data_IF_010245106720
#
_entry.id   IF_010245106720
#
_cell.length_a   1.000
_cell.length_b   1.000
_cell.length_c   1.000
_cell.angle_alpha   90.00
_cell.angle_beta   90.00
_cell.angle_gamma   90.00
#
_symmetry.space_group_name_H-M   'P 1'
#
loop_
_entity.id
_entity.type
_entity.pdbx_description
1 polymer ?
#
# COMPACT_ATOMS: atom_id res chain seq x y z
N UNK A 1 -5.08 11.92 -10.86
CA UNK A 1 -5.35 10.04 -10.54
C UNK A 1 -3.97 9.61 -10.06
N UNK A 2 -4.27 8.63 -9.51
CA UNK A 2 -3.42 7.90 -8.80
C UNK A 2 -2.77 6.57 -9.22
N UNK A 3 -1.28 6.36 -9.46
CA UNK A 3 -0.66 5.44 -10.21
C UNK A 3 0.41 4.88 -9.30
N UNK A 4 0.26 3.32 -9.18
CA UNK A 4 1.43 2.60 -8.73
C UNK A 4 2.60 2.58 -9.30
N UNK A 5 3.62 3.44 -9.06
CA UNK A 5 5.19 3.38 -9.47
C UNK A 5 5.98 2.24 -9.14
N UNK A 6 5.90 1.66 -8.37
CA UNK A 6 6.31 0.28 -7.83
C UNK A 6 5.99 -0.41 -7.22
N UNK A 7 5.95 -1.60 -7.17
CA UNK A 7 5.58 -2.91 -6.29
C UNK A 7 6.20 -3.92 -6.01
N UNK A 8 6.37 -4.32 -5.11
CA UNK A 8 7.98 -5.24 -4.66
C UNK A 8 6.67 -6.26 -3.46
N UNK A 9 6.73 -7.44 -4.19
CA UNK A 9 5.57 -8.37 -3.24
C UNK A 9 7.07 -9.56 -3.13
N UNK A 10 6.92 -9.84 -1.93
CA UNK A 10 7.17 -10.78 -1.36
C UNK A 10 6.02 -12.12 -0.57
N UNK A 11 6.11 -13.11 -1.37
CA UNK A 11 5.51 -14.38 -0.85
C UNK A 11 6.36 -15.27 0.08
N UNK A 12 6.34 -15.32 1.05
CA UNK A 12 6.91 -16.40 2.22
C UNK A 12 5.93 -17.09 2.61
N UNK A 13 4.77 -17.66 2.06
CA UNK A 13 3.87 -18.80 3.04
C UNK A 13 2.36 -19.12 1.69
N UNK A 14 1.86 -19.96 1.65
CA UNK A 14 0.75 -20.39 0.88
C UNK A 14 -0.54 -19.94 1.60
N UNK A 15 -1.26 -18.96 0.98
CA UNK A 15 -2.56 -18.95 1.65
C UNK A 15 -3.71 -20.21 0.97
N UNK A 16 -4.95 -20.86 1.75
CA UNK A 16 -5.07 -21.70 1.80
C UNK A 16 -6.56 -21.25 1.04
N UNK A 17 -7.33 -22.66 0.58
CA UNK A 17 -9.16 -21.74 0.37
C UNK A 17 -9.53 -21.62 0.98
N UNK A 18 -10.69 -21.23 1.32
CA UNK A 18 -11.84 -20.44 2.46
C UNK A 18 -10.80 -19.94 3.31
N UNK A 19 -9.44 -19.64 3.90
CA UNK A 19 -8.86 -19.00 5.30
C UNK A 19 -9.37 -17.48 4.74
N UNK A 20 -9.97 -16.57 5.79
CA UNK A 20 -9.86 -15.00 6.17
C UNK A 20 -8.65 -14.39 6.73
N UNK A 21 -8.07 -14.26 5.70
CA UNK A 21 -6.77 -13.18 5.70
C UNK A 21 -7.18 -12.14 6.15
N UNK A 22 -6.29 -11.14 7.35
CA UNK A 22 -6.29 -9.99 7.85
C UNK A 22 -5.41 -9.24 6.79
N UNK A 23 -5.74 -8.36 6.34
CA UNK A 23 -4.99 -7.32 5.56
C UNK A 23 -4.36 -5.95 6.33
N UNK A 24 -3.19 -5.82 6.49
CA UNK A 24 -2.57 -5.21 7.47
C UNK A 24 -1.85 -3.93 6.35
N UNK A 25 -2.65 -2.70 6.51
CA UNK A 25 -2.34 -1.71 5.18
C UNK A 25 -1.60 -0.43 6.05
N UNK A 26 -0.12 -0.40 6.13
CA UNK A 26 0.58 1.07 7.23
C UNK A 26 0.65 1.86 5.85
N UNK A 27 1.22 3.04 5.71
CA UNK A 27 1.24 4.05 4.29
C UNK A 27 2.12 5.38 5.34
N UNK A 28 3.15 5.52 4.67
CA UNK A 28 3.99 6.59 5.46
C UNK A 28 3.93 8.16 3.64
N UNK A 29 3.92 9.06 3.95
CA UNK A 29 4.27 10.08 3.16
C UNK A 29 5.83 10.24 3.20
N UNK A 30 6.39 9.96 1.73
CA UNK A 30 7.36 10.41 1.05
C UNK A 30 7.67 11.87 -0.14
N UNK A 31 7.63 12.87 0.88
CA UNK A 31 7.78 14.35 0.13
C UNK A 31 6.31 14.84 0.29
N UNK A 32 5.78 15.21 -1.08
CA UNK A 32 4.58 15.60 -1.61
C UNK A 32 4.16 14.92 -2.39
N UNK A 33 4.61 14.08 -3.12
CA UNK A 33 4.54 13.60 -4.51
C UNK A 33 4.11 12.17 -4.59
N UNK A 34 4.81 11.27 -2.80
CA UNK A 34 5.07 10.12 -2.96
C UNK A 34 4.09 9.61 -1.93
N UNK A 35 3.70 8.33 -2.02
CA UNK A 35 3.33 7.59 -0.56
C UNK A 35 3.97 6.16 -0.91
N UNK A 36 4.50 5.59 0.49
CA UNK A 36 5.02 4.81 0.73
C UNK A 36 3.65 3.75 1.04
N UNK A 37 3.30 2.45 0.55
CA UNK A 37 2.44 1.81 1.48
C UNK A 37 2.56 0.46 1.29
N UNK A 38 2.85 -0.22 2.67
CA UNK A 38 3.15 -1.69 3.35
C UNK A 38 2.53 -2.25 3.69
N UNK A 39 1.42 -3.20 2.96
CA UNK A 39 0.53 -4.12 2.69
C UNK A 39 0.61 -5.50 3.32
N UNK A 40 0.78 -5.82 4.19
CA UNK A 40 1.02 -7.50 5.20
C UNK A 40 -0.20 -8.05 5.25
N UNK A 41 -0.26 -9.55 4.33
CA UNK A 41 -1.33 -10.39 4.18
C UNK A 41 -0.90 -11.47 5.26
N UNK A 42 -2.13 -11.42 6.14
CA UNK A 42 -1.47 -11.92 7.55
C UNK A 42 -2.76 -13.61 7.47
N UNK A 43 -2.67 -14.71 7.61
CA UNK A 43 -3.43 -15.96 8.21
C UNK A 43 -4.09 -15.73 9.80
N UNK A 44 -4.68 -16.22 9.10
CA UNK A 44 -5.70 -16.41 11.04
C UNK A 44 -4.54 -17.19 11.86
N UNK A 45 -4.19 -16.75 13.18
CA UNK A 45 -2.85 -17.07 14.02
C UNK A 45 -1.64 -17.23 13.80
N UNK A 46 -1.02 -16.76 12.37
CA UNK A 46 -0.22 -16.79 11.90
C UNK A 46 1.27 -16.10 12.45
N UNK A 47 2.35 -16.30 12.92
CA UNK A 47 3.53 -15.66 13.20
C UNK A 47 4.18 -14.36 12.11
N UNK A 48 4.19 -14.78 11.54
CA UNK A 48 4.35 -14.53 9.82
C UNK A 48 3.96 -14.07 8.85
N UNK A 49 4.14 -12.75 8.19
CA UNK A 49 2.55 -12.07 6.92
C UNK A 49 3.14 -13.47 6.07
N UNK A 50 2.00 -13.74 5.38
CA UNK A 50 2.04 -14.65 4.11
C UNK A 50 2.57 -13.90 2.98
N UNK A 51 1.96 -12.64 2.52
CA UNK A 51 2.86 -11.62 1.66
C UNK A 51 2.80 -10.66 2.37
N UNK A 52 3.90 -10.29 1.89
CA UNK A 52 4.35 -8.33 1.85
C UNK A 52 4.58 -8.00 0.53
N UNK A 53 3.94 -6.45 0.65
CA UNK A 53 3.82 -5.74 -0.10
C UNK A 53 4.64 -4.34 0.20
N UNK A 54 5.36 -3.97 -0.35
CA UNK A 54 5.67 -2.80 -0.71
C UNK A 54 5.52 -2.20 -1.85
N UNK A 55 4.73 -0.93 -1.80
CA UNK A 55 4.41 -0.29 -3.41
C UNK A 55 3.96 1.15 -2.41
N UNK A 56 4.88 1.75 -3.87
CA UNK A 56 5.13 3.17 -4.37
C UNK A 56 3.97 3.89 -4.95
N UNK A 57 3.44 4.60 -4.44
CA UNK A 57 1.97 5.35 -5.19
C UNK A 57 2.28 6.59 -5.54
N UNK A 58 2.07 7.26 -6.96
CA UNK A 58 2.39 8.63 -6.83
C UNK A 58 0.93 8.93 -7.57
N UNK A 59 0.68 10.55 -7.70
CA UNK A 59 -0.13 11.35 -8.04
C UNK A 59 0.33 11.61 -9.41
N UNK A 60 -0.47 11.42 -10.29
CA UNK A 60 -0.54 11.65 -11.91
C UNK A 60 -1.16 12.67 -12.43
N UNK A 61 -1.65 13.19 -13.47
CA UNK A 61 -2.47 14.19 -14.14
C UNK A 61 -2.54 13.31 -15.33
N UNK A 62 -3.47 13.92 -16.15
CA UNK A 62 -4.23 13.53 -17.60
C UNK A 62 -2.89 13.21 -18.74
N UNK A 63 -1.81 14.29 -18.72
CA UNK A 63 -0.31 14.36 -19.33
C UNK A 63 0.73 13.47 -18.33
N UNK A 64 0.34 12.50 -17.73
CA UNK A 64 1.37 11.87 -17.05
C UNK A 64 2.76 12.32 -16.38
N UNK A 65 2.36 14.00 -15.66
CA UNK A 65 2.95 14.51 -14.97
C UNK A 65 2.81 14.58 -13.15
N UNK A 66 4.09 14.31 -12.35
CA UNK A 66 3.33 14.36 -11.35
C UNK A 66 2.94 15.74 -10.84
N UNK A 67 1.84 15.34 -10.01
CA UNK A 67 1.65 16.31 -9.24
C UNK A 67 1.45 16.39 -7.52
N UNK A 68 1.43 16.69 -6.56
CA UNK A 68 1.42 16.81 -5.74
C UNK A 68 0.07 15.90 -4.87
N UNK A 69 0.33 15.01 -3.80
CA UNK A 69 -0.68 14.65 -3.61
C UNK A 69 -1.63 15.64 -2.85
N UNK A 70 -3.30 15.29 -3.62
CA UNK A 70 -3.99 16.25 -2.67
C UNK A 70 -4.55 16.44 -1.49
N UNK A 71 -4.15 17.53 -0.27
CA UNK A 71 -4.60 17.84 0.98
C UNK A 71 -6.35 16.71 1.27
N UNK A 72 -7.14 16.97 0.44
CA UNK A 72 -8.22 16.30 0.47
C UNK A 72 -8.18 14.59 0.81
N UNK A 73 -6.81 13.91 0.53
CA UNK A 73 -6.74 12.38 -0.19
C UNK A 73 -5.75 12.71 1.67
N UNK A 74 -5.02 13.28 1.74
CA UNK A 74 -4.33 13.45 3.12
C UNK A 74 -4.70 13.50 4.44
N UNK A 75 -5.75 14.36 4.10
CA UNK A 75 -6.35 14.49 5.27
C UNK A 75 -6.94 13.07 5.85
N UNK A 76 -7.64 12.10 5.52
CA UNK A 76 -8.42 11.18 5.66
C UNK A 76 -7.34 10.12 6.07
N UNK A 77 -6.15 10.10 5.55
CA UNK A 77 -4.85 9.02 5.56
C UNK A 77 -3.60 9.81 6.76
N UNK A 78 -4.54 10.94 7.62
CA UNK A 78 -3.34 11.50 8.45
C UNK A 78 -4.40 11.04 9.64
N UNK A 79 -5.91 10.64 10.11
CA UNK A 79 -6.50 10.39 11.14
C UNK A 79 -6.52 8.63 11.73
N UNK A 80 -5.54 8.02 10.87
CA UNK A 80 -5.32 6.32 10.96
C UNK A 80 -4.61 6.09 12.41
#
# INVERSE_FOLDING_TARGET
GFAVYKANLTFQDGVEFAEICDVRTSYQFEGKYKTLWRQELWRPNASKPAVIGDIEMVCLDKQKRLQPIPDEILEPLSIG
#
